data_IF_299884796012
#
_entry.id   IF_299884796012
#
_cell.length_a   1.000
_cell.length_b   1.000
_cell.length_c   1.000
_cell.angle_alpha   90.00
_cell.angle_beta   90.00
_cell.angle_gamma   90.00
#
_symmetry.space_group_name_H-M   'P 1'
#
loop_
_entity.id
_entity.type
_entity.pdbx_description
1 polymer ?
#
# COMPACT_ATOMS: atom_id res chain seq x y z
N UNK A 1 35.33 -12.00 58.53
CA UNK A 1 35.31 -12.71 59.88
C UNK A 1 34.79 -11.31 60.46
N UNK A 2 34.10 -11.10 61.25
CA UNK A 2 34.08 -10.26 62.17
C UNK A 2 33.92 -8.60 61.87
N UNK A 3 33.20 -7.41 62.11
CA UNK A 3 32.39 -7.48 62.91
C UNK A 3 32.08 -5.45 62.55
N UNK A 4 30.27 -5.55 62.65
CA UNK A 4 29.39 -4.66 63.20
C UNK A 4 30.01 -3.03 63.24
N UNK A 5 29.27 -2.29 63.45
CA UNK A 5 27.65 -2.05 63.10
C UNK A 5 27.23 -0.45 63.53
N UNK A 6 25.71 -0.17 63.32
CA UNK A 6 25.54 1.51 64.08
C UNK A 6 24.52 2.27 62.61
N UNK A 7 23.79 2.40 62.00
CA UNK A 7 22.40 2.66 62.80
C UNK A 7 22.85 4.78 62.36
N UNK A 8 21.71 4.85 61.56
CA UNK A 8 20.25 5.21 61.11
C UNK A 8 19.64 6.84 61.81
N UNK A 9 19.40 7.21 61.07
CA UNK A 9 18.27 8.23 60.92
C UNK A 9 17.32 8.90 59.97
N UNK A 10 16.08 9.08 60.05
CA UNK A 10 15.42 9.87 59.35
C UNK A 10 15.04 10.82 59.24
N UNK A 11 14.27 11.67 58.50
CA UNK A 11 13.93 12.97 58.35
C UNK A 11 12.83 12.92 56.88
N UNK A 12 12.02 12.88 56.47
CA UNK A 12 10.75 13.81 56.18
C UNK A 12 11.29 14.22 54.40
N UNK A 13 10.45 13.97 53.89
CA UNK A 13 9.46 14.95 53.40
C UNK A 13 9.38 16.33 53.70
N UNK A 14 9.17 17.26 52.14
CA UNK A 14 8.77 18.08 51.80
C UNK A 14 8.16 17.92 50.65
N UNK A 15 6.88 18.61 50.20
CA UNK A 15 5.77 18.42 49.18
C UNK A 15 5.53 19.65 48.30
N UNK A 16 5.10 19.37 46.83
CA UNK A 16 4.67 20.16 45.94
C UNK A 16 5.12 20.67 45.29
N UNK A 17 4.94 20.26 43.77
CA UNK A 17 3.63 21.23 42.59
C UNK A 17 4.33 20.27 41.23
N UNK A 18 3.58 19.60 40.81
CA UNK A 18 3.15 19.27 39.48
C UNK A 18 2.06 19.60 38.33
N UNK A 19 2.51 20.29 37.71
CA UNK A 19 1.62 20.91 37.08
C UNK A 19 0.89 19.94 35.56
N UNK A 20 -0.70 19.81 35.71
CA UNK A 20 -1.12 19.15 35.02
C UNK A 20 -1.20 19.60 33.84
N UNK A 21 -0.34 19.59 32.71
CA UNK A 21 -0.48 19.32 31.25
C UNK A 21 -1.45 18.26 30.90
N UNK A 22 -2.38 18.95 30.04
CA UNK A 22 -3.32 18.50 29.23
C UNK A 22 -3.09 17.36 28.27
N UNK A 23 -2.80 16.05 28.40
CA UNK A 23 -2.30 15.34 27.00
C UNK A 23 -3.65 14.65 26.40
N UNK A 24 -4.39 15.36 25.06
CA UNK A 24 -4.93 14.91 24.41
C UNK A 24 -4.62 14.03 23.83
N UNK A 25 -5.01 12.34 24.43
CA UNK A 25 -4.73 11.30 23.27
C UNK A 25 -6.14 11.03 22.62
N UNK A 26 -5.73 11.16 21.18
CA UNK A 26 -6.56 10.46 19.70
C UNK A 26 -6.87 9.19 20.40
N UNK A 27 -8.10 8.23 20.02
CA UNK A 27 -8.29 6.84 20.33
C UNK A 27 -7.91 6.28 18.84
N UNK A 28 -7.62 5.14 18.54
CA UNK A 28 -7.86 4.86 17.69
C UNK A 28 -8.95 3.03 18.37
N UNK A 29 -10.15 3.44 18.28
CA UNK A 29 -11.08 2.44 18.89
C UNK A 29 -11.42 1.36 17.76
N UNK A 30 -10.33 0.43 17.91
CA UNK A 30 -10.70 -1.06 17.66
C UNK A 30 -9.99 -2.19 18.71
N UNK A 31 -10.78 -2.77 19.46
CA UNK A 31 -9.99 -3.98 20.48
C UNK A 31 -11.36 -4.08 21.57
N UNK A 32 -11.60 -5.71 21.65
CA UNK A 32 -12.08 -5.92 22.86
C UNK A 32 -11.34 -6.64 23.75
N UNK A 33 -11.22 -7.12 25.02
CA UNK A 33 -10.11 -7.41 25.89
C UNK A 33 -10.37 -8.82 26.51
N UNK A 34 -9.55 -9.79 26.87
CA UNK A 34 -9.32 -11.17 27.02
C UNK A 34 -8.85 -11.88 27.95
N UNK A 35 -9.06 -12.93 27.92
CA UNK A 35 -8.20 -13.83 28.87
C UNK A 35 -7.72 -15.40 28.01
N UNK A 36 -6.83 -15.84 28.41
CA UNK A 36 -5.48 -15.74 29.19
C UNK A 36 -4.13 -16.63 28.57
N UNK A 37 -3.35 -16.82 29.49
CA UNK A 37 -2.06 -17.49 29.10
C UNK A 37 -1.71 -19.13 29.58
N UNK A 38 -0.76 -19.18 28.65
CA UNK A 38 0.68 -19.77 29.51
C UNK A 38 1.30 -19.92 28.11
N UNK A 39 3.03 -20.26 28.18
CA UNK A 39 4.37 -20.30 27.37
C UNK A 39 4.95 -21.74 27.51
N UNK A 40 5.01 -22.27 26.76
CA UNK A 40 6.71 -23.14 26.93
C UNK A 40 7.39 -22.84 25.69
N UNK A 41 8.96 -22.80 25.88
CA UNK A 41 9.66 -22.13 25.19
C UNK A 41 10.83 -23.50 24.30
N UNK A 42 11.26 -23.55 23.14
CA UNK A 42 12.35 -24.07 22.69
C UNK A 42 12.13 -25.56 22.18
N UNK A 43 12.97 -25.26 20.22
CA UNK A 43 13.95 -26.79 20.19
C UNK A 43 13.79 -27.38 19.05
N UNK A 44 13.40 -27.02 17.75
CA UNK A 44 15.07 -27.72 17.14
C UNK A 44 13.93 -29.24 16.01
N UNK A 45 14.73 -29.12 14.81
CA UNK A 45 14.41 -29.98 13.23
C UNK A 45 13.45 -30.50 13.22
N UNK A 46 13.26 -30.70 11.67
CA UNK A 46 13.22 -31.43 10.40
C UNK A 46 12.48 -32.75 10.73
N UNK A 47 11.89 -33.12 9.76
CA UNK A 47 11.33 -34.18 8.97
C UNK A 47 9.91 -34.34 8.98
N UNK A 48 9.89 -35.10 7.32
CA UNK A 48 9.12 -35.76 6.55
C UNK A 48 7.57 -35.36 6.37
N UNK A 49 6.76 -35.09 5.80
CA UNK A 49 6.09 -35.99 5.09
C UNK A 49 5.53 -35.86 3.44
N UNK A 50 5.53 -37.04 2.84
CA UNK A 50 4.92 -37.25 1.85
C UNK A 50 3.31 -36.85 1.27
N UNK A 51 2.90 -37.03 -0.47
CA UNK A 51 1.68 -36.66 -0.07
C UNK A 51 0.86 -37.29 -0.09
N UNK A 52 -0.52 -37.76 -0.49
CA UNK A 52 -1.39 -37.84 -0.63
C UNK A 52 -1.96 -37.73 -1.84
N UNK A 53 -2.64 -38.57 -2.97
CA UNK A 53 -2.58 -38.49 -4.19
C UNK A 53 -4.33 -38.53 -4.48
N UNK A 54 -4.47 -38.05 -5.28
CA UNK A 54 -5.57 -37.54 -5.88
C UNK A 54 -7.16 -38.88 -5.88
N UNK A 55 -8.23 -37.89 -5.46
CA UNK A 55 -9.15 -38.81 -6.38
C UNK A 55 -9.49 -38.59 -7.93
N UNK A 56 -9.97 -39.46 -8.82
CA UNK A 56 -10.11 -39.02 -10.04
C UNK A 56 -11.56 -38.78 -10.86
N UNK A 57 -11.77 -37.51 -11.63
CA UNK A 57 -12.72 -37.25 -12.49
C UNK A 57 -13.81 -38.22 -12.89
N UNK A 58 -14.90 -37.86 -12.56
CA UNK A 58 -16.00 -38.07 -13.55
C UNK A 58 -15.95 -38.02 -14.75
N UNK A 59 -15.96 -38.52 -15.67
CA UNK A 59 -16.05 -38.45 -17.32
C UNK A 59 -17.58 -38.78 -18.15
N UNK A 60 -18.01 -38.64 -18.48
CA UNK A 60 -19.29 -38.73 -19.59
C UNK A 60 -20.00 -38.01 -20.60
N UNK A 61 -19.36 -37.33 -21.44
CA UNK A 61 -20.19 -36.83 -22.45
C UNK A 61 -20.79 -37.85 -23.47
N UNK A 62 -22.16 -37.00 -23.94
CA UNK A 62 -22.90 -37.83 -25.02
C UNK A 62 -23.88 -36.81 -25.32
N UNK A 63 -23.78 -35.94 -26.17
CA UNK A 63 -24.51 -36.16 -27.55
C UNK A 63 -25.47 -35.94 -27.70
N UNK A 64 -26.03 -34.69 -28.09
CA UNK A 64 -27.35 -34.83 -29.03
C UNK A 64 -27.82 -33.23 -29.08
N UNK A 65 -27.78 -33.38 -31.01
CA UNK A 65 -27.70 -32.38 -31.79
C UNK A 65 -29.47 -32.39 -32.36
N UNK A 66 -30.10 -31.46 -32.40
CA UNK A 66 -30.68 -31.29 -33.80
C UNK A 66 -31.63 -30.04 -33.49
N UNK A 67 -31.36 -28.83 -34.19
CA UNK A 67 -32.34 -28.48 -35.26
C UNK A 67 -33.21 -27.38 -34.45
N UNK A 68 -33.09 -25.84 -35.47
CA UNK A 68 -34.11 -24.89 -35.81
C UNK A 68 -35.23 -25.67 -36.20
N UNK A 69 -36.30 -24.96 -36.26
CA UNK A 69 -36.72 -23.78 -37.39
C UNK A 69 -36.96 -22.05 -37.47
N UNK A 70 -37.12 -21.63 -37.85
CA UNK A 70 -37.82 -20.34 -38.50
C UNK A 70 -38.98 -20.54 -37.68
N UNK A 71 -39.34 -19.36 -37.66
CA UNK A 71 -41.13 -18.77 -38.40
C UNK A 71 -41.23 -17.28 -38.23
N UNK A 72 -41.29 -16.63 -39.23
CA UNK A 72 -41.60 -14.82 -39.00
C UNK A 72 -42.96 -14.56 -39.37
N UNK A 73 -43.09 -13.42 -38.52
CA UNK A 73 -44.50 -12.07 -38.54
C UNK A 73 -44.12 -11.51 -37.43
N UNK A 74 -44.49 -10.00 -37.48
CA UNK A 74 -44.47 -9.31 -38.71
C UNK A 74 -44.26 -7.76 -38.35
N UNK A 75 -43.47 -6.92 -39.14
CA UNK A 75 -43.78 -5.35 -38.99
C UNK A 75 -44.60 -4.92 -38.46
N UNK A 76 -44.46 -3.51 -38.07
CA UNK A 76 -45.68 -2.19 -37.82
C UNK A 76 -44.76 -1.33 -37.34
N UNK A 77 -44.60 -0.04 -37.83
CA UNK A 77 -43.79 1.02 -37.97
C UNK A 77 -44.73 2.35 -36.67
N UNK A 78 -43.45 2.69 -36.12
CA UNK A 78 -43.67 4.26 -35.70
C UNK A 78 -42.47 5.02 -35.44
N UNK A 79 -42.76 6.17 -36.13
CA UNK A 79 -41.90 7.13 -36.67
C UNK A 79 -40.47 8.24 -35.89
N UNK A 80 -39.22 8.09 -36.35
CA UNK A 80 -38.82 9.31 -35.90
C UNK A 80 -39.12 10.31 -34.81
N UNK A 81 -38.59 10.18 -34.32
CA UNK A 81 -37.72 11.42 -33.19
C UNK A 81 -36.40 11.81 -32.65
N UNK A 82 -35.63 12.78 -33.26
CA UNK A 82 -34.55 13.30 -32.51
C UNK A 82 -34.70 14.93 -33.00
N UNK A 83 -33.06 15.21 -31.64
CA UNK A 83 -33.70 15.65 -30.60
C UNK A 83 -33.78 17.01 -29.76
N UNK A 84 -34.39 17.47 -28.57
CA UNK A 84 -33.82 18.59 -27.89
C UNK A 84 -32.73 18.93 -27.85
N UNK A 85 -32.66 20.21 -27.64
CA UNK A 85 -31.32 20.65 -27.56
C UNK A 85 -30.29 20.71 -25.98
N UNK A 86 -28.85 20.37 -25.62
CA UNK A 86 -28.83 20.97 -24.68
C UNK A 86 -28.10 22.41 -24.45
N UNK A 87 -27.98 22.67 -23.40
CA UNK A 87 -27.19 24.22 -22.86
C UNK A 87 -25.85 24.33 -23.32
N UNK A 88 -25.61 25.27 -23.63
CA UNK A 88 -24.34 26.07 -24.31
C UNK A 88 -23.18 26.41 -23.26
N UNK A 89 -22.07 25.70 -22.99
CA UNK A 89 -21.44 26.18 -21.82
C UNK A 89 -19.94 27.80 -23.07
N UNK A 90 -19.96 28.24 -21.89
CA UNK A 90 -19.62 29.96 -22.87
C UNK A 90 -17.88 29.29 -23.04
N UNK A 91 -17.36 29.48 -24.31
CA UNK A 91 -16.04 29.42 -24.42
C UNK A 91 -15.36 30.39 -23.55
N UNK A 92 -14.48 30.34 -22.58
CA UNK A 92 -12.81 30.62 -22.07
C UNK A 92 -11.89 30.77 -23.25
N UNK A 93 -11.96 32.48 -24.03
CA UNK A 93 -11.17 32.46 -25.07
C UNK A 93 -9.44 31.88 -24.76
N UNK A 94 -8.87 31.70 -24.97
CA UNK A 94 -7.21 31.39 -25.09
C UNK A 94 -5.90 32.04 -24.76
N UNK A 95 -5.37 32.59 -23.96
CA UNK A 95 -4.31 32.55 -23.99
C UNK A 95 -3.32 31.31 -24.32
N UNK A 96 -3.02 31.68 -25.32
CA UNK A 96 -1.58 30.58 -25.90
C UNK A 96 -0.45 30.39 -24.90
N UNK A 97 -0.12 30.11 -24.17
CA UNK A 97 1.22 29.96 -23.39
C UNK A 97 1.80 29.10 -24.47
N UNK A 98 2.89 29.97 -24.85
CA UNK A 98 4.36 29.65 -25.77
C UNK A 98 4.74 28.09 -25.43
N UNK A 99 4.86 27.27 -26.31
CA UNK A 99 5.18 25.80 -26.13
C UNK A 99 6.82 26.01 -25.75
N UNK A 100 7.15 25.90 -24.29
CA UNK A 100 8.20 25.57 -23.74
C UNK A 100 9.24 24.59 -24.77
N UNK A 101 10.46 24.39 -25.05
CA UNK A 101 11.01 23.03 -25.93
C UNK A 101 10.58 21.81 -25.34
N UNK A 102 9.86 20.95 -25.71
CA UNK A 102 9.19 19.95 -25.20
C UNK A 102 10.55 19.05 -25.13
N UNK A 103 11.09 19.55 -23.90
CA UNK A 103 12.29 18.38 -23.41
C UNK A 103 11.76 17.15 -23.39
N UNK A 104 12.66 15.66 -23.38
CA UNK A 104 12.09 14.18 -23.10
C UNK A 104 11.00 13.99 -22.21
N UNK A 105 10.01 13.35 -22.17
CA UNK A 105 9.20 12.99 -21.22
C UNK A 105 10.13 12.76 -20.05
N UNK A 106 9.83 12.91 -18.81
CA UNK A 106 10.49 12.35 -17.58
C UNK A 106 9.81 11.16 -17.17
N UNK A 107 10.34 9.86 -17.53
CA UNK A 107 9.45 8.94 -16.97
C UNK A 107 9.50 8.35 -15.80
N UNK A 108 8.76 8.16 -14.89
CA UNK A 108 9.41 7.98 -13.65
C UNK A 108 8.60 6.63 -13.07
N UNK A 109 9.23 5.80 -12.91
CA UNK A 109 9.02 4.53 -12.34
C UNK A 109 8.68 4.50 -10.52
N UNK A 110 7.28 4.35 -9.92
CA UNK A 110 7.40 4.54 -8.20
C UNK A 110 7.06 3.34 -7.51
N UNK A 111 7.70 3.04 -6.73
CA UNK A 111 7.15 2.05 -5.17
C UNK A 111 6.74 2.10 -4.47
N UNK A 112 5.29 1.50 -4.21
CA UNK A 112 4.17 2.68 -3.49
C UNK A 112 3.31 1.14 -2.90
N UNK A 113 3.35 1.52 -1.61
CA UNK A 113 2.18 0.91 -0.72
C UNK A 113 1.40 1.75 0.37
N UNK A 114 -0.02 1.79 0.91
CA UNK A 114 -0.26 2.30 2.05
C UNK A 114 -0.67 3.86 1.35
N UNK A 115 -1.97 3.72 2.07
CA UNK A 115 -2.70 5.51 1.85
C UNK A 115 -1.11 6.39 1.91
N UNK A 116 -0.56 6.51 2.32
CA UNK A 116 1.12 7.59 2.24
C UNK A 116 1.82 7.61 1.36
N UNK A 117 2.10 6.28 0.46
CA UNK A 117 2.15 6.40 -1.22
C UNK A 117 1.14 6.73 -1.86
N UNK A 118 0.28 6.28 -1.74
CA UNK A 118 -0.81 7.02 -3.25
C UNK A 118 -1.34 8.09 -3.19
N UNK A 119 -1.20 8.88 -1.95
CA UNK A 119 -1.14 10.28 -1.65
C UNK A 119 0.46 11.04 -2.51
N UNK A 120 1.64 10.30 -2.35
CA UNK A 120 2.32 10.73 -3.22
C UNK A 120 2.29 10.56 -4.65
N UNK A 121 2.02 9.16 -4.94
CA UNK A 121 1.80 9.55 -6.30
C UNK A 121 0.33 10.42 -6.89
N UNK A 122 -0.27 10.55 -6.57
CA UNK A 122 -1.21 11.72 -6.51
C UNK A 122 -0.40 13.34 -6.91
N UNK A 123 0.69 13.33 -6.27
CA UNK A 123 1.41 14.81 -5.78
C UNK A 123 2.25 14.35 -7.46
N UNK A 124 2.34 13.42 -7.80
CA UNK A 124 3.39 13.32 -9.01
C UNK A 124 2.71 13.42 -9.97
N UNK A 125 1.19 12.94 -10.23
CA UNK A 125 0.59 13.54 -12.03
C UNK A 125 -0.29 14.74 -11.39
N UNK A 126 -0.01 15.56 -10.32
CA UNK A 126 -0.34 17.00 -10.66
C UNK A 126 0.68 17.61 -11.00
N UNK A 127 2.06 17.19 -11.13
CA UNK A 127 3.19 17.55 -11.47
C UNK A 127 4.04 17.05 -13.38
N UNK A 128 3.35 15.87 -13.43
CA UNK A 128 3.81 15.25 -14.92
C UNK A 128 2.59 15.15 -15.71
N UNK A 129 2.40 14.23 -16.82
CA UNK A 129 1.69 13.87 -17.28
C UNK A 129 1.37 12.57 -16.57
N UNK A 130 0.24 11.94 -16.62
CA UNK A 130 -0.39 10.61 -16.18
C UNK A 130 0.17 9.71 -16.19
N UNK A 131 0.48 9.39 -17.53
CA UNK A 131 1.04 8.31 -18.47
C UNK A 131 2.17 8.23 -18.43
N UNK A 132 3.21 8.90 -17.86
CA UNK A 132 4.68 9.20 -17.76
C UNK A 132 5.05 8.74 -16.24
N UNK A 133 4.13 8.55 -15.17
CA UNK A 133 4.23 8.03 -14.19
C UNK A 133 3.55 6.32 -14.18
N UNK A 134 4.53 5.43 -13.38
CA UNK A 134 4.46 3.83 -13.71
C UNK A 134 4.40 3.89 -12.12
N UNK A 135 3.47 3.23 -11.30
CA UNK A 135 3.52 2.61 -10.47
C UNK A 135 3.75 1.42 -10.01
N UNK A 136 4.67 0.69 -9.59
CA UNK A 136 4.64 -0.51 -9.12
C UNK A 136 3.87 -0.83 -7.75
N UNK A 137 2.85 -1.50 -7.51
CA UNK A 137 2.03 -1.64 -6.09
C UNK A 137 2.46 -2.63 -5.31
N UNK A 138 2.45 -2.98 -3.71
CA UNK A 138 2.83 -3.75 -3.44
C UNK A 138 1.14 -4.74 -3.51
N UNK A 139 1.59 -5.80 -3.51
CA UNK A 139 0.79 -7.10 -3.45
C UNK A 139 0.83 -8.27 -1.81
N UNK A 140 1.95 -8.04 -1.02
CA UNK A 140 2.22 -8.53 -0.18
C UNK A 140 0.85 -8.72 1.11
N UNK A 141 0.15 -7.57 0.97
CA UNK A 141 -1.14 -7.26 1.89
C UNK A 141 -2.31 -7.64 1.32
N UNK A 142 -2.55 -8.14 0.18
CA UNK A 142 -3.64 -8.83 -0.20
C UNK A 142 -3.99 -10.12 0.23
N UNK A 143 -5.68 -10.12 0.57
CA UNK A 143 -6.10 -11.34 1.41
C UNK A 143 -7.13 -11.43 0.82
N UNK A 144 -7.51 -12.77 1.34
CA UNK A 144 -8.94 -13.50 0.57
C UNK A 144 -10.06 -13.06 2.05
N UNK A 145 -10.92 -12.64 1.97
CA UNK A 145 -11.78 -12.25 3.11
C UNK A 145 -13.34 -12.54 2.48
N UNK A 146 -14.15 -13.26 3.14
CA UNK A 146 -15.98 -13.91 2.55
C UNK A 146 -15.66 -14.28 1.08
N UNK A 147 -14.32 -14.38 0.47
CA UNK A 147 -14.32 -15.38 -0.43
C UNK A 147 -13.93 -14.44 -0.95
N UNK A 148 -13.61 -13.22 -1.18
CA UNK A 148 -13.37 -11.90 -2.17
C UNK A 148 -11.69 -11.65 -1.98
N UNK A 149 -11.10 -11.73 -3.13
CA UNK A 149 -10.00 -11.40 -3.41
C UNK A 149 -9.69 -9.86 -3.21
N UNK A 150 -9.09 -9.27 -2.11
CA UNK A 150 -8.93 -7.89 -1.40
C UNK A 150 -7.77 -7.48 -1.94
N UNK A 151 -7.15 -6.31 -2.21
CA UNK A 151 -5.72 -6.00 -2.76
C UNK A 151 -5.52 -4.21 -1.63
N UNK A 152 -5.26 -4.20 -1.11
CA UNK A 152 -5.44 -3.08 -0.42
C UNK A 152 -4.59 -1.45 -0.70
N UNK A 153 -3.39 -2.13 -1.33
CA UNK A 153 -2.50 -0.77 -1.22
C UNK A 153 -2.76 -0.52 -2.89
N UNK A 154 -3.23 -1.48 -3.88
CA UNK A 154 -3.49 -1.40 -5.14
C UNK A 154 -4.73 -0.69 -5.36
N UNK A 155 -6.01 -0.94 -4.32
CA UNK A 155 -7.01 -0.50 -4.55
C UNK A 155 -6.80 1.02 -3.69
N UNK A 156 -6.38 1.36 -2.48
CA UNK A 156 -5.77 2.75 -1.88
C UNK A 156 -5.09 3.41 -3.33
N UNK A 157 -4.37 2.85 -4.03
CA UNK A 157 -4.22 3.97 -5.55
C UNK A 157 -4.88 4.51 -6.47
N UNK A 158 -5.71 3.49 -7.06
CA UNK A 158 -7.02 4.02 -7.49
C UNK A 158 -7.73 4.65 -7.34
N UNK A 159 -8.22 4.32 -6.19
CA UNK A 159 -9.02 5.53 -5.15
C UNK A 159 -8.22 6.65 -5.09
N UNK A 160 -6.70 6.93 -4.72
CA UNK A 160 -6.62 8.35 -4.67
C UNK A 160 -6.83 8.80 -6.31
N UNK A 161 -5.92 8.20 -7.45
CA UNK A 161 -6.01 8.62 -8.30
C UNK A 161 -7.28 9.26 -9.29
N UNK A 162 -8.37 8.24 -8.69
CA UNK A 162 -9.56 8.35 -9.32
C UNK A 162 -10.01 9.57 -8.55
N UNK A 163 -9.57 10.10 -7.57
CA UNK A 163 -10.24 10.90 -6.48
C UNK A 163 -11.25 10.16 -6.02
N UNK A 164 -11.33 9.12 -5.80
CA UNK A 164 -12.56 8.28 -4.76
C UNK A 164 -12.43 8.30 -3.46
N UNK A 165 -11.36 8.44 -2.61
CA UNK A 165 -10.57 8.46 -1.35
C UNK A 165 -11.71 8.73 -0.19
N UNK A 166 -11.96 8.32 0.46
CA UNK A 166 -12.24 8.99 1.95
C UNK A 166 -11.21 9.53 2.83
N UNK A 167 -11.05 10.86 2.75
CA UNK A 167 -9.92 11.83 3.27
C UNK A 167 -10.24 12.01 4.66
N UNK A 168 -11.71 11.99 5.48
CA UNK A 168 -11.76 12.10 6.70
C UNK A 168 -11.41 10.65 7.80
N UNK A 169 -11.99 9.26 7.26
CA UNK A 169 -11.61 8.61 7.57
C UNK A 169 -10.16 8.13 7.18
N UNK A 170 -9.71 8.15 5.98
CA UNK A 170 -8.49 8.32 5.59
C UNK A 170 -8.07 7.22 5.00
N UNK A 171 -9.09 6.09 4.98
CA UNK A 171 -8.68 4.68 4.06
C UNK A 171 -10.09 4.76 3.59
N UNK A 172 -9.89 3.74 2.34
CA UNK A 172 -11.46 3.71 1.74
C UNK A 172 -11.85 4.13 0.64
N UNK A 173 -13.28 4.30 0.28
CA UNK A 173 -13.87 5.01 -0.56
C UNK A 173 -14.72 5.99 0.16
N UNK A 174 -15.54 7.23 -0.30
CA UNK A 174 -16.21 8.17 0.32
C UNK A 174 -17.65 7.71 -0.14
N UNK A 175 -18.31 8.62 0.59
CA UNK A 175 -20.00 8.62 0.72
C UNK A 175 -20.13 6.83 0.57
N UNK A 176 -18.99 5.99 1.77
CA UNK A 176 -19.18 4.70 1.62
C UNK A 176 -20.59 3.73 2.67
N UNK A 177 -21.18 2.63 2.46
CA UNK A 177 -22.04 2.13 3.45
C UNK A 177 -21.57 0.87 3.52
N UNK A 178 -22.17 -0.30 4.95
CA UNK A 178 -21.64 -1.38 5.19
C UNK A 178 -22.83 -2.00 5.43
N UNK A 179 -23.59 -1.89 4.63
CA UNK A 179 -24.75 -3.01 4.70
C UNK A 179 -24.98 -4.39 4.73
N UNK A 180 -23.68 -4.77 3.65
CA UNK A 180 -23.62 -6.18 3.22
C UNK A 180 -22.98 -6.77 3.58
N UNK A 181 -22.06 -5.67 4.94
CA UNK A 181 -20.87 -6.55 6.09
C UNK A 181 -21.39 -6.60 7.49
N UNK A 182 -22.63 -5.66 7.50
CA UNK A 182 -23.18 -5.60 8.70
C UNK A 182 -24.51 -6.94 8.70
N UNK A 183 -25.15 -6.97 7.06
CA UNK A 183 -26.08 -8.09 7.00
C UNK A 183 -25.11 -9.53 7.15
N UNK A 184 -23.83 -9.69 6.77
CA UNK A 184 -22.69 -10.77 6.80
C UNK A 184 -22.43 -11.13 8.15
N UNK A 185 -22.44 -10.15 9.18
CA UNK A 185 -22.49 -10.60 10.79
C UNK A 185 -23.25 -10.68 11.33
N UNK A 186 -24.67 -10.29 11.10
CA UNK A 186 -26.44 -10.76 11.79
C UNK A 186 -26.09 -12.65 11.74
N UNK A 187 -25.72 -13.05 10.06
CA UNK A 187 -26.10 -14.25 9.96
C UNK A 187 -24.19 -15.19 10.53
N UNK A 188 -23.10 -14.45 11.30
CA UNK A 188 -22.30 -15.63 11.55
C UNK A 188 -21.23 -15.11 10.78
N UNK A 189 -21.26 -14.47 9.46
CA UNK A 189 -20.31 -14.26 9.24
C UNK A 189 -18.92 -13.07 9.43
N UNK A 190 -18.00 -13.28 8.86
CA UNK A 190 -16.91 -12.62 9.42
C UNK A 190 -16.88 -10.77 8.86
N UNK A 191 -16.79 -9.84 10.56
CA UNK A 191 -16.73 -8.84 10.37
C UNK A 191 -15.73 -7.87 10.45
N UNK A 192 -13.96 -8.69 10.79
CA UNK A 192 -12.73 -8.05 11.23
C UNK A 192 -12.38 -7.35 10.39
N UNK A 193 -12.52 -7.43 9.20
CA UNK A 193 -12.06 -6.77 8.19
C UNK A 193 -13.02 -5.73 7.33
N UNK A 194 -13.09 -4.31 7.50
CA UNK A 194 -14.07 -3.58 7.68
C UNK A 194 -14.18 -3.48 5.34
N UNK A 195 -15.11 -4.08 4.88
CA UNK A 195 -15.64 -4.19 3.73
C UNK A 195 -16.72 -3.05 3.61
N UNK A 196 -16.80 -2.10 3.09
CA UNK A 196 -17.71 -0.91 2.12
C UNK A 196 -18.43 -1.45 0.83
N UNK A 197 -19.62 -1.24 1.08
CA UNK A 197 -20.59 -1.56 0.03
C UNK A 197 -19.88 -1.55 -1.92
N UNK A 198 -19.77 -0.61 -1.82
CA UNK A 198 -19.07 0.34 -3.02
C UNK A 198 -17.51 -0.42 -2.93
N UNK A 199 -16.61 -1.12 -2.15
CA UNK A 199 -15.70 -1.52 -1.74
C UNK A 199 -15.57 -2.88 -2.54
N UNK A 200 -17.00 -3.82 -2.18
CA UNK A 200 -17.17 -4.92 -2.22
C UNK A 200 -17.49 -4.64 -4.02
N UNK A 201 -18.21 -4.10 -4.54
CA UNK A 201 -18.52 -3.78 -6.46
C UNK A 201 -17.19 -4.11 -6.98
N UNK A 202 -15.96 -3.32 -6.48
CA UNK A 202 -14.58 -3.46 -7.13
C UNK A 202 -14.12 -4.96 -6.68
N UNK A 203 -13.97 -5.56 -5.52
CA UNK A 203 -13.39 -6.95 -5.35
C UNK A 203 -14.36 -8.09 -5.75
N UNK A 204 -16.00 -7.76 -5.81
CA UNK A 204 -16.26 -8.65 -7.30
C UNK A 204 -15.86 -8.66 -8.72
N UNK A 205 -15.39 -7.15 -9.32
CA UNK A 205 -14.84 -7.46 -10.25
C UNK A 205 -13.65 -7.75 -10.54
N UNK A 206 -11.93 -7.76 -9.43
CA UNK A 206 -11.38 -8.41 -9.42
C UNK A 206 -12.04 -9.82 -9.08
N UNK A 207 -12.26 -10.28 -7.78
CA UNK A 207 -12.81 -11.76 -7.87
C UNK A 207 -13.17 -12.93 -9.22
N UNK A 208 -14.00 -11.84 -9.27
CA UNK A 208 -14.81 -12.53 -10.96
C UNK A 208 -13.90 -12.68 -11.92
N UNK A 209 -12.92 -12.11 -11.87
CA UNK A 209 -11.78 -12.09 -13.44
C UNK A 209 -10.53 -13.02 -13.01
N UNK A 210 -10.17 -13.03 -11.84
CA UNK A 210 -9.11 -13.35 -10.97
C UNK A 210 -9.36 -15.82 -11.10
N UNK A 211 -11.06 -15.43 -11.09
CA UNK A 211 -11.36 -16.86 -11.25
C UNK A 211 -12.08 -17.43 -12.34
N UNK A 212 -12.20 -16.68 -13.26
CA UNK A 212 -11.67 -16.92 -14.54
C UNK A 212 -10.62 -17.26 -15.68
N UNK A 213 -9.51 -17.18 -14.81
CA UNK A 213 -7.84 -17.13 -14.81
C UNK A 213 -7.56 -16.22 -15.81
N UNK A 214 -7.92 -15.07 -15.42
CA UNK A 214 -7.22 -13.66 -15.52
C UNK A 214 -6.10 -13.48 -14.40
N UNK A 215 -5.08 -12.80 -14.93
CA UNK A 215 -4.08 -12.22 -13.72
C UNK A 215 -4.23 -11.16 -13.13
N UNK A 216 -3.82 -11.16 -12.14
CA UNK A 216 -4.19 -9.63 -11.18
C UNK A 216 -3.73 -8.46 -11.72
N UNK A 217 -2.40 -8.67 -13.14
CA UNK A 217 -1.87 -7.52 -13.83
C UNK A 217 -3.19 -7.07 -14.91
N UNK A 218 -3.91 -7.94 -15.06
CA UNK A 218 -4.42 -7.84 -16.44
C UNK A 218 -5.99 -7.38 -15.65
N UNK A 219 -6.29 -7.91 -14.51
CA UNK A 219 -7.82 -7.51 -13.64
C UNK A 219 -7.69 -6.04 -13.19
N UNK A 220 -6.40 -5.37 -12.48
CA UNK A 220 -5.88 -4.16 -12.50
C UNK A 220 -5.70 -3.37 -13.51
N UNK A 221 -5.09 -3.30 -14.68
CA UNK A 221 -5.70 -2.96 -16.18
C UNK A 221 -6.72 -2.58 -16.26
N UNK A 222 -7.61 -3.64 -16.15
CA UNK A 222 -9.38 -3.05 -16.31
C UNK A 222 -10.04 -2.20 -15.07
N UNK A 223 -9.44 -2.30 -13.81
CA UNK A 223 -9.84 -1.30 -13.30
C UNK A 223 -9.33 0.10 -13.31
N UNK A 224 -8.26 0.12 -13.72
CA UNK A 224 -7.44 1.57 -14.22
C UNK A 224 -8.30 2.11 -15.58
N UNK A 225 -8.63 1.25 -16.41
CA UNK A 225 -8.99 1.53 -17.75
C UNK A 225 -10.69 1.95 -17.15
N UNK A 226 -11.54 1.34 -16.61
CA UNK A 226 -12.65 1.36 -16.05
C UNK A 226 -12.86 2.43 -15.01
N UNK A 227 -12.11 2.92 -14.77
CA UNK A 227 -12.09 4.67 -13.73
C UNK A 227 -11.34 5.86 -14.49
N UNK A 228 -10.83 5.13 -15.53
CA UNK A 228 -10.44 6.52 -16.58
C UNK A 228 -9.27 7.08 -16.70
N UNK A 229 -8.09 6.17 -15.86
CA UNK A 229 -6.90 6.63 -15.31
C UNK A 229 -5.99 6.56 -16.24
N UNK A 230 -5.17 7.42 -16.75
CA UNK A 230 -4.02 7.35 -17.78
C UNK A 230 -2.74 7.29 -17.41
N UNK A 231 -2.33 6.90 -15.73
CA UNK A 231 -1.51 6.53 -15.44
C UNK A 231 -1.30 4.46 -15.16
N UNK A 232 -0.17 4.58 -15.49
CA UNK A 232 0.35 2.89 -15.18
C UNK A 232 0.51 2.26 -14.25
N UNK A 233 0.03 1.75 -13.68
CA UNK A 233 -0.57 0.57 -12.33
C UNK A 233 0.06 -0.74 -12.49
N UNK A 234 0.93 -1.44 -12.29
CA UNK A 234 1.38 -2.88 -11.72
C UNK A 234 1.28 -3.43 -10.63
N UNK A 235 0.47 -4.46 -10.17
CA UNK A 235 1.26 -5.30 -9.31
C UNK A 235 2.38 -5.36 -9.08
N UNK A 236 3.29 -5.90 -7.95
CA UNK A 236 4.83 -6.25 -8.16
C UNK A 236 4.62 -7.08 -8.83
N UNK A 237 3.60 -8.41 -8.51
CA UNK A 237 3.20 -9.72 -8.97
C UNK A 237 2.07 -10.85 -9.52
N UNK A 238 2.23 -11.46 -10.22
CA UNK A 238 0.73 -12.09 -10.51
C UNK A 238 0.48 -13.13 -9.23
N UNK A 239 1.79 -13.33 -8.82
CA UNK A 239 1.74 -14.89 -8.28
C UNK A 239 1.46 -14.54 -6.65
N UNK A 240 0.70 -15.17 -5.81
CA UNK A 240 0.36 -15.01 -4.59
C UNK A 240 2.08 -15.08 -4.07
N UNK A 241 1.77 -13.31 -3.22
CA UNK A 241 2.47 -13.09 -1.99
C UNK A 241 2.10 -12.52 -0.90
N UNK A 242 2.37 -12.66 0.34
CA UNK A 242 2.19 -12.19 1.62
C UNK A 242 3.14 -11.95 2.55
N UNK A 243 2.53 -10.76 3.39
CA UNK A 243 3.41 -10.37 4.32
C UNK A 243 3.11 -10.89 5.68
N UNK A 244 3.78 -11.67 6.41
CA UNK A 244 4.29 -12.11 7.52
C UNK A 244 4.57 -11.40 8.64
N UNK A 245 4.42 -10.85 9.80
CA UNK A 245 4.84 -10.65 10.99
C UNK A 245 5.18 -11.85 12.09
N UNK A 246 6.64 -11.72 12.39
CA UNK A 246 6.86 -12.35 13.64
C UNK A 246 6.45 -11.56 14.73
N UNK A 247 5.79 -11.94 15.88
CA UNK A 247 6.06 -11.00 16.49
C UNK A 247 5.77 -12.01 18.14
N UNK A 248 6.06 -11.49 19.52
CA UNK A 248 6.26 -12.36 20.98
C UNK A 248 5.01 -13.74 20.92
N UNK A 249 4.05 -12.46 20.43
CA UNK A 249 2.93 -13.71 20.75
C UNK A 249 2.48 -14.33 19.59
N UNK A 250 3.70 -14.46 18.68
CA UNK A 250 3.10 -15.69 17.93
C UNK A 250 3.27 -15.01 16.27
N UNK A 251 3.13 -15.61 15.20
CA UNK A 251 3.33 -15.03 13.38
C UNK A 251 1.81 -15.01 12.78
N UNK A 252 1.36 -13.61 12.56
CA UNK A 252 0.62 -13.21 12.27
C UNK A 252 0.88 -12.99 10.27
N UNK A 253 -0.52 -13.29 9.86
CA UNK A 253 -0.43 -12.42 8.00
C UNK A 253 -0.75 -10.87 8.23
N UNK A 254 -0.03 -9.99 7.61
CA UNK A 254 -0.37 -8.81 8.04
C UNK A 254 -1.77 -7.98 8.02
N UNK A 255 -2.43 -8.62 7.53
CA UNK A 255 -3.88 -7.80 7.84
C UNK A 255 -4.79 -7.78 9.20
N UNK A 256 -4.25 -9.69 9.77
CA UNK A 256 -4.74 -10.24 10.94
C UNK A 256 -3.98 -9.60 12.10
N UNK A 257 -2.69 -8.97 11.80
CA UNK A 257 -1.68 -8.38 12.67
C UNK A 257 -2.36 -6.75 12.83
N UNK A 258 -2.63 -5.89 11.17
CA UNK A 258 -2.52 -4.56 11.36
C UNK A 258 -4.50 -4.15 11.96
N UNK A 259 -4.84 -5.14 11.13
CA UNK A 259 -6.32 -4.80 11.36
C UNK A 259 -7.27 -5.53 12.25
N UNK A 260 -6.90 -6.71 12.65
CA UNK A 260 -7.97 -7.41 13.64
C UNK A 260 -7.52 -7.43 15.18
N UNK A 261 -5.32 -7.26 15.22
CA UNK A 261 -4.67 -6.92 16.87
C UNK A 261 -4.16 -5.93 16.59
N UNK A 262 -4.96 -5.11 15.85
CA UNK A 262 -4.95 -3.38 15.85
C UNK A 262 -3.02 -2.97 15.56
N UNK A 263 -2.61 -3.72 15.51
CA UNK A 263 -0.68 -3.54 15.29
C UNK A 263 -0.65 -3.36 16.33
N UNK A 264 -0.57 -4.10 17.41
CA UNK A 264 -0.33 -3.95 19.29
C UNK A 264 1.02 -4.57 19.53
N UNK A 265 1.34 -5.86 18.46
CA UNK A 265 2.15 -6.46 19.02
C UNK A 265 3.74 -5.84 18.29
N UNK A 266 4.14 -5.87 19.25
CA UNK A 266 5.78 -5.14 18.48
C UNK A 266 6.23 -6.54 17.44
N UNK A 267 7.42 -6.26 16.23
CA UNK A 267 7.35 -6.85 15.14
C UNK A 267 9.01 -7.84 15.65
N UNK A 268 9.36 -8.71 15.80
CA UNK A 268 10.63 -8.99 15.52
C UNK A 268 11.54 -9.58 14.57
N UNK A 269 10.24 -9.52 13.69
CA UNK A 269 10.90 -10.52 11.97
C UNK A 269 9.52 -9.78 11.30
N UNK A 270 10.07 -9.75 9.52
CA UNK A 270 8.85 -9.85 8.68
C UNK A 270 9.51 -10.84 7.79
N UNK A 271 8.32 -11.33 7.33
CA UNK A 271 8.97 -12.39 5.84
C UNK A 271 7.59 -12.74 5.00
N UNK A 272 8.09 -12.68 3.90
CA UNK A 272 7.35 -12.76 2.29
C UNK A 272 7.19 -14.47 2.04
N UNK A 273 6.18 -14.91 2.20
CA UNK A 273 5.55 -16.09 1.80
C UNK A 273 4.81 -16.09 0.20
N UNK A 274 5.89 -16.97 -0.28
CA UNK A 274 5.90 -16.62 -2.29
C UNK A 274 6.57 -16.12 -2.73
N UNK A 275 7.44 -15.25 -2.53
CA UNK A 275 8.48 -14.78 -2.77
C UNK A 275 9.49 -15.19 -3.65
N UNK A 276 9.86 -16.50 -3.31
CA UNK A 276 10.69 -17.27 -4.07
C UNK A 276 10.00 -17.77 -5.54
N UNK A 277 8.70 -17.85 -5.76
CA UNK A 277 7.76 -18.37 -6.54
C UNK A 277 7.61 -17.14 -7.62
N UNK A 278 7.37 -15.76 -6.75
CA UNK A 278 6.93 -14.96 -7.39
C UNK A 278 7.82 -14.29 -8.89
N UNK A 279 7.00 -14.09 -9.92
CA UNK A 279 7.48 -13.24 -10.86
C UNK A 279 7.42 -12.01 -10.90
N UNK A 280 7.91 -10.61 -11.69
CA UNK A 280 7.35 -9.29 -11.79
C UNK A 280 6.44 -9.60 -12.90
N UNK A 281 5.68 -8.77 -12.63
CA UNK A 281 5.12 -8.58 -13.72
C UNK A 281 6.09 -7.86 -14.65
N UNK A 282 5.87 -8.46 -16.10
CA UNK A 282 7.13 -7.85 -17.56
C UNK A 282 6.64 -7.04 -17.82
N UNK A 283 5.63 -6.11 -17.38
CA UNK A 283 5.00 -4.55 -17.64
C UNK A 283 5.84 -3.99 -16.76
N UNK A 284 6.13 -4.18 -15.35
CA UNK A 284 7.00 -3.42 -14.60
C UNK A 284 8.33 -3.49 -14.90
N UNK A 285 8.76 -4.58 -15.20
CA UNK A 285 10.38 -4.79 -15.23
C UNK A 285 10.78 -3.42 -16.64
N UNK A 286 9.79 -4.02 -17.41
CA UNK A 286 9.94 -2.68 -18.76
C UNK A 286 9.71 -1.33 -18.19
N UNK A 287 9.51 -0.88 -17.24
CA UNK A 287 8.52 0.28 -17.06
C UNK A 287 10.18 0.56 -16.44
N UNK A 288 10.72 -0.39 -15.23
CA UNK A 288 11.76 0.34 -14.28
C UNK A 288 13.06 0.11 -15.41
N UNK A 289 13.62 -0.52 -16.67
CA UNK A 289 14.61 -0.77 -17.86
C UNK A 289 14.06 0.91 -18.75
N UNK A 290 12.92 1.56 -18.74
CA UNK A 290 12.89 2.53 -19.08
C UNK A 290 12.62 3.90 -18.52
N UNK A 291 12.64 3.86 -17.40
CA UNK A 291 12.72 4.85 -16.28
C UNK A 291 13.78 6.14 -16.27
N UNK A 292 13.46 7.26 -16.31
CA UNK A 292 14.86 8.15 -16.49
C UNK A 292 14.73 8.59 -15.14
N UNK A 293 14.10 8.18 -13.99
CA UNK A 293 14.17 8.10 -12.09
C UNK A 293 13.36 7.21 -12.13
N UNK A 294 13.86 6.37 -10.84
CA UNK A 294 12.76 5.66 -10.07
C UNK A 294 12.50 6.15 -8.43
N UNK A 295 11.40 6.14 -7.67
CA UNK A 295 11.20 6.99 -6.61
C UNK A 295 11.01 5.65 -5.57
N UNK A 296 11.01 5.50 -4.26
CA UNK A 296 10.31 4.59 -3.72
C UNK A 296 9.33 6.13 -2.34
N UNK A 297 8.47 5.89 -2.35
CA UNK A 297 7.35 6.26 -2.19
C UNK A 297 7.36 6.61 -0.56
N UNK A 298 6.69 7.53 0.17
CA UNK A 298 7.12 7.83 1.74
C UNK A 298 5.62 6.96 2.53
N UNK A 299 6.46 5.61 2.25
CA UNK A 299 5.36 4.29 2.71
C UNK A 299 6.60 3.57 3.86
N UNK A 300 5.77 2.48 4.49
CA UNK A 300 6.28 1.15 5.46
C UNK A 300 7.64 0.74 4.67
N UNK A 301 9.02 0.77 4.88
CA UNK A 301 9.99 -0.05 4.24
C UNK A 301 9.66 -1.54 4.43
N UNK A 302 9.18 -2.22 5.68
CA UNK A 302 9.25 -3.37 5.54
C UNK A 302 7.80 -4.13 5.51
N UNK A 303 6.74 -3.14 5.18
CA UNK A 303 5.41 -4.24 5.04
C UNK A 303 4.89 -3.47 3.69
N UNK A 304 5.38 -2.14 3.08
CA UNK A 304 4.55 -1.46 2.06
C UNK A 304 5.68 -2.10 0.71
N UNK A 305 7.13 -1.89 0.81
CA UNK A 305 8.30 -1.47 0.05
C UNK A 305 9.05 -2.68 -0.37
N UNK A 306 9.37 -3.46 1.09
CA UNK A 306 9.83 -4.62 1.14
C UNK A 306 9.47 -6.00 0.20
N UNK A 307 7.78 -5.64 0.09
CA UNK A 307 7.10 -6.79 -0.23
C UNK A 307 7.29 -6.73 -2.12
N UNK A 308 7.38 -5.40 -2.54
CA UNK A 308 7.94 -5.53 -3.62
C UNK A 308 9.04 -5.74 -4.36
N UNK A 309 9.86 -5.66 -3.39
CA UNK A 309 11.53 -6.18 -3.56
C UNK A 309 11.84 -7.29 -2.94
N UNK A 310 10.48 -8.30 -2.40
CA UNK A 310 10.79 -9.64 -2.32
C UNK A 310 10.85 -10.39 -3.09
N UNK A 311 10.22 -9.76 -4.81
CA UNK A 311 10.04 -10.20 -5.79
C UNK A 311 11.46 -10.32 -6.54
N UNK A 312 12.07 -11.49 -6.78
CA UNK A 312 13.63 -11.41 -7.14
C UNK A 312 14.31 -10.42 -8.03
N UNK A 313 13.07 -10.34 -9.28
CA UNK A 313 13.47 -9.52 -10.45
C UNK A 313 12.99 -8.23 -10.84
N UNK A 314 12.32 -7.80 -9.52
CA UNK A 314 12.25 -6.20 -9.07
C UNK A 314 13.45 -5.79 -8.26
N UNK A 315 14.15 -6.49 -7.23
CA UNK A 315 15.28 -6.21 -6.82
C UNK A 315 16.44 -6.17 -7.48
N UNK A 316 17.00 -7.14 -8.52
CA UNK A 316 17.73 -6.95 -9.60
C UNK A 316 17.37 -6.08 -10.11
N UNK A 317 16.19 -5.94 -10.76
CA UNK A 317 16.17 -4.41 -11.86
C UNK A 317 16.46 -3.03 -11.28
N UNK A 318 15.88 -2.79 -9.70
CA UNK A 318 16.13 -1.80 -9.27
C UNK A 318 17.79 -1.22 -8.91
N UNK A 319 18.22 -2.67 -8.34
CA UNK A 319 19.78 -2.93 -7.85
C UNK A 319 20.83 -2.17 -9.52
N UNK A 320 20.20 -2.43 -10.37
CA UNK A 320 21.44 -2.95 -11.51
C UNK A 320 21.08 -1.72 -12.45
N UNK A 321 19.93 -0.69 -12.05
CA UNK A 321 19.45 0.63 -12.50
C UNK A 321 20.78 1.51 -12.93
N UNK A 322 20.21 2.53 -13.93
CA UNK A 322 21.27 3.31 -14.68
C UNK A 322 20.84 4.65 -14.01
N UNK A 323 19.65 4.73 -13.15
CA UNK A 323 19.14 5.94 -12.96
C UNK A 323 18.76 6.63 -11.59
N UNK A 324 18.85 7.61 -11.28
CA UNK A 324 18.45 7.93 -10.16
C UNK A 324 17.84 7.07 -9.15
N UNK A 325 17.52 6.58 -8.09
CA UNK A 325 16.69 6.15 -7.37
C UNK A 325 16.67 6.82 -5.86
N UNK A 326 15.23 7.53 -5.18
CA UNK A 326 15.65 8.31 -4.23
C UNK A 326 14.33 8.05 -3.68
N UNK A 327 14.32 8.06 -2.53
CA UNK A 327 13.23 7.21 -1.00
C UNK A 327 13.03 8.68 -0.82
N UNK A 328 11.74 8.82 -0.39
CA UNK A 328 11.31 9.55 0.91
C UNK A 328 11.05 9.09 2.43
N UNK A 329 11.21 9.62 3.06
CA UNK A 329 11.28 9.42 4.56
C UNK A 329 9.78 9.05 4.75
N UNK A 330 9.49 7.86 4.94
CA UNK A 330 8.14 7.92 6.08
C UNK A 330 7.82 8.59 7.08
N UNK A 331 8.72 9.36 7.52
CA UNK A 331 8.84 9.81 9.41
C UNK A 331 9.03 11.06 9.04
N UNK A 332 8.28 12.04 10.25
CA UNK A 332 8.60 13.44 10.02
C UNK A 332 9.12 13.30 12.29
N UNK A 333 10.17 14.02 11.92
CA UNK A 333 10.87 14.40 13.57
C UNK A 333 10.64 12.97 14.38
N UNK A 334 11.22 11.56 13.71
CA UNK A 334 11.51 10.91 13.98
C UNK A 334 9.99 9.53 14.54
N UNK A 335 8.99 10.45 13.69
CA UNK A 335 7.51 9.18 13.96
C UNK A 335 7.11 9.43 12.34
N UNK A 336 5.91 8.43 12.35
CA UNK A 336 4.80 8.19 10.94
C UNK A 336 3.80 9.09 11.38
N UNK A 337 3.57 9.41 10.15
CA UNK A 337 1.87 10.28 10.05
C UNK A 337 1.29 8.75 10.90
N UNK A 338 1.15 8.04 9.91
CA UNK A 338 0.03 7.00 9.93
C UNK A 338 0.86 5.64 10.03
N UNK A 339 0.39 4.75 10.76
CA UNK A 339 0.61 3.28 11.17
C UNK A 339 1.87 3.08 11.83
N UNK A 340 2.67 1.66 11.92
CA UNK A 340 3.46 1.64 12.49
C UNK A 340 4.98 1.85 12.22
N UNK A 341 5.44 2.59 10.83
CA UNK A 341 6.42 2.78 10.41
C UNK A 341 7.53 2.90 11.36
N UNK A 342 7.67 3.29 12.08
CA UNK A 342 8.43 4.53 13.40
C UNK A 342 8.55 3.38 14.21
N UNK A 343 7.31 2.50 14.93
CA UNK A 343 7.65 1.43 15.85
C UNK A 343 8.47 0.43 14.99
N UNK A 344 8.29 0.11 14.14
CA UNK A 344 9.37 -0.92 13.17
C UNK A 344 10.55 -1.14 13.27
N UNK A 345 11.01 0.58 12.34
CA UNK A 345 12.20 0.86 12.64
C UNK A 345 12.69 1.03 14.05
N UNK A 346 12.09 1.28 15.02
CA UNK A 346 12.96 1.15 16.04
C UNK A 346 13.13 0.10 16.73
N UNK A 347 12.36 -1.01 16.28
CA UNK A 347 12.75 -2.23 16.55
C UNK A 347 13.24 -3.27 16.01
N UNK A 348 12.89 -2.83 14.60
CA UNK A 348 13.92 -3.75 13.41
C UNK A 348 15.47 -3.22 13.16
N UNK A 349 15.33 -1.66 12.82
CA UNK A 349 16.57 -0.93 12.79
C UNK A 349 17.41 -0.37 13.97
N UNK A 350 17.02 -0.16 15.09
CA UNK A 350 17.47 0.08 16.24
C UNK A 350 17.15 1.72 16.45
N UNK A 351 16.35 2.17 15.72
CA UNK A 351 16.23 3.71 15.76
C UNK A 351 14.90 4.27 14.58
N UNK A 352 14.68 6.11 14.61
CA UNK A 352 13.77 6.33 13.86
C UNK A 352 14.69 7.47 13.41
N UNK A 353 15.81 7.65 13.10
CA UNK A 353 16.27 8.76 12.55
C UNK A 353 16.37 8.34 10.54
N UNK A 354 17.41 9.67 10.09
CA UNK A 354 17.24 9.44 8.83
C UNK A 354 18.19 8.29 7.74
N UNK A 355 18.89 7.98 9.14
CA UNK A 355 19.96 6.93 8.92
C UNK A 355 19.69 5.45 8.96
N UNK A 356 18.46 5.25 10.04
CA UNK A 356 17.72 4.08 10.22
C UNK A 356 17.21 3.67 8.73
N UNK A 357 16.17 4.84 8.28
CA UNK A 357 15.16 4.94 7.14
C UNK A 357 16.39 4.56 5.78
N UNK A 358 17.48 5.07 5.39
CA UNK A 358 18.12 4.86 4.46
C UNK A 358 19.04 3.58 4.60
N UNK A 359 19.28 2.72 5.77
CA UNK A 359 19.93 1.40 6.24
C UNK A 359 19.05 0.63 5.32
N UNK A 360 17.49 1.10 5.71
CA UNK A 360 16.32 0.14 5.06
C UNK A 360 16.60 -0.05 3.63
N UNK A 361 17.17 0.31 2.78
CA UNK A 361 17.15 0.67 1.45
C UNK A 361 18.59 0.60 1.01
N UNK A 362 19.74 0.14 1.70
CA UNK A 362 21.12 0.27 1.98
C UNK A 362 21.35 -0.38 0.28
N UNK A 363 22.34 0.68 -0.65
CA UNK A 363 22.68 0.15 -2.35
C UNK A 363 21.79 -0.28 -3.13
N UNK A 364 20.42 0.61 -2.67
CA UNK A 364 19.22 0.62 -3.68
C UNK A 364 18.98 2.17 -3.92
N UNK A 365 19.47 2.81 -2.62
CA UNK A 365 18.42 4.83 -3.77
C UNK A 365 20.33 5.35 -3.13
N UNK A 366 20.04 6.48 -3.84
CA UNK A 366 20.95 7.07 -4.39
C UNK A 366 21.06 8.33 -3.20
N UNK A 367 19.72 8.82 -3.05
CA UNK A 367 19.47 10.13 -2.13
C UNK A 367 18.15 9.87 -1.30
N UNK A 368 17.84 10.31 -0.29
CA UNK A 368 17.05 10.38 0.59
C UNK A 368 16.46 11.82 1.01
N UNK A 369 14.97 11.58 0.39
CA UNK A 369 14.34 13.09 1.00
C UNK A 369 13.39 12.83 2.47
N UNK A 370 14.11 13.73 3.19
CA UNK A 370 13.61 14.29 4.84
C UNK A 370 12.74 15.43 5.09
N UNK A 371 11.95 15.35 6.09
CA UNK A 371 11.83 16.71 6.54
C UNK A 371 12.74 17.25 6.91
N UNK A 372 12.40 18.56 7.17
CA UNK A 372 12.78 19.93 8.16
C UNK A 372 12.64 19.83 9.06
N UNK A 373 12.04 18.73 9.51
CA UNK A 373 11.74 18.24 11.13
C UNK A 373 13.27 17.34 11.51
N UNK A 374 13.50 16.57 10.73
CA UNK A 374 14.48 15.72 10.79
C UNK A 374 16.07 16.02 10.51
N UNK A 375 16.41 17.47 9.77
CA UNK A 375 17.52 18.16 9.06
C UNK A 375 18.74 18.32 9.90
N UNK A 376 18.74 17.81 11.59
CA UNK A 376 19.81 17.59 11.91
C UNK A 376 20.67 16.51 12.63
N UNK A 377 19.70 15.48 12.04
CA UNK A 377 20.02 14.28 11.98
C UNK A 377 20.82 13.66 10.98
N UNK A 378 21.47 14.52 9.80
CA UNK A 378 22.38 13.64 8.67
C UNK A 378 23.36 13.70 8.04
N UNK A 379 24.26 14.17 9.41
CA UNK A 379 25.64 14.12 9.48
C UNK A 379 26.10 12.32 9.45
N UNK A 380 25.61 11.40 9.41
CA UNK A 380 25.28 10.04 10.16
C UNK A 380 25.00 9.70 8.32
N UNK A 381 23.98 10.24 7.67
CA UNK A 381 23.28 9.91 6.01
C UNK A 381 24.65 9.31 5.07
N UNK A 382 24.20 7.94 4.97
CA UNK A 382 24.86 7.11 3.66
C UNK A 382 24.75 7.73 2.64
N UNK A 383 23.81 8.28 2.52
CA UNK A 383 23.35 8.91 0.81
C UNK A 383 23.09 10.63 0.72
N UNK A 384 22.93 11.05 -0.15
CA UNK A 384 22.32 12.58 -0.10
C UNK A 384 21.12 12.91 0.27
N UNK A 385 21.36 13.50 1.17
CA UNK A 385 19.73 14.34 1.97
C UNK A 385 19.00 15.55 0.76
N UNK A 386 18.17 15.47 1.16
CA UNK A 386 16.65 16.07 0.31
C UNK A 386 16.18 16.65 1.46
N UNK A 387 16.49 17.79 1.93
CA UNK A 387 15.00 18.24 3.22
C UNK A 387 14.05 19.30 2.78
N UNK A 388 13.59 18.73 2.84
CA UNK A 388 11.86 19.61 2.23
C UNK A 388 10.63 19.05 3.47
N UNK A 389 9.56 19.39 3.56
CA UNK A 389 8.67 19.03 4.15
C UNK A 389 7.60 18.10 3.57
N UNK A 390 7.37 17.08 3.81
CA UNK A 390 6.94 15.64 3.62
C UNK A 390 5.99 15.66 4.31
N UNK A 391 4.98 16.39 4.52
CA UNK A 391 4.00 16.42 5.07
C UNK A 391 2.62 16.97 4.24
N UNK A 392 2.18 15.83 3.42
CA UNK A 392 1.10 16.09 2.24
C UNK A 392 -0.60 16.29 2.98
N UNK A 393 -0.42 17.03 3.70
CA UNK A 393 -1.86 17.96 4.40
C UNK A 393 -2.69 18.05 3.41
N UNK A 394 -2.47 18.67 2.06
CA UNK A 394 -2.81 19.11 1.08
C UNK A 394 -2.63 19.13 0.00
N UNK A 395 -3.19 19.32 -1.48
CA UNK A 395 -2.77 19.47 -2.84
C UNK A 395 -1.09 20.29 -3.27
N UNK A 396 -1.23 21.32 -2.18
CA UNK A 396 0.13 22.11 -2.61
C UNK A 396 1.23 21.64 -2.06
N UNK A 397 1.09 20.65 -0.55
CA UNK A 397 2.36 20.22 -0.09
C UNK A 397 2.40 19.11 -0.41
N UNK A 398 1.53 18.23 -1.18
CA UNK A 398 1.81 16.99 -1.82
C UNK A 398 2.42 17.25 -3.39
N UNK A 399 2.22 17.95 -3.80
CA UNK A 399 3.12 19.13 -4.87
C UNK A 399 4.20 18.61 -4.33
N UNK A 400 4.52 20.06 -4.13
CA UNK A 400 5.91 20.65 -2.92
C UNK A 400 6.64 19.31 -3.02
N UNK A 401 6.44 17.97 -2.33
CA UNK A 401 7.04 16.94 -1.85
C UNK A 401 7.23 16.20 -3.25
N UNK A 402 6.42 16.30 -3.91
CA UNK A 402 6.52 15.68 -5.52
C UNK A 402 7.70 16.66 -6.47
N UNK A 403 7.46 17.93 -6.16
CA UNK A 403 8.81 18.46 -7.08
C UNK A 403 9.66 18.71 -6.71
N UNK A 404 10.08 18.66 -4.86
CA UNK A 404 11.38 17.95 -4.64
C UNK A 404 12.10 16.81 -4.89
N UNK A 405 11.36 15.53 -4.65
CA UNK A 405 11.76 14.71 -5.12
C UNK A 405 12.21 14.17 -6.88
N UNK A 406 11.40 14.75 -7.74
CA UNK A 406 11.59 15.08 -9.14
C UNK A 406 12.92 15.86 -9.42
N UNK A 407 12.91 16.88 -8.28
CA UNK A 407 14.48 18.09 -9.01
C UNK A 407 15.86 17.21 -8.70
N UNK A 408 15.54 16.06 -7.67
CA UNK A 408 16.92 15.22 -7.64
C UNK A 408 17.43 15.54 -8.78
N UNK A 409 16.91 14.81 -9.97
CA UNK A 409 17.42 14.29 -11.17
C UNK A 409 18.59 15.21 -11.68
N UNK A 410 18.40 16.26 -11.68
CA UNK A 410 18.82 17.63 -11.99
C UNK A 410 20.03 18.14 -11.59
N UNK A 411 20.76 17.49 -10.63
CA UNK A 411 21.83 17.67 -9.47
C UNK A 411 22.87 16.63 -9.04
#
# INVERSE_FOLDING_TARGET
MRRAAGSALAARCDAGRRSRARRGARRDDQCARPVGAVHVLAAVRTGQRRPLRRARACSRARSGACRDPESRRGCRHARRSRPAAAPRRPAHAGRARRARPRGRALKVVVLSGGVGGARFVCGLVDVLPPHDVTVIGNVGDDVEVLGLHVSPDLDSILYALAGLNDEERGWGRRDETWNALAAAAELGGEDWFRLGDKDIGLHLVRTQALRRGETLSKATRKLVDALGLETIVFPATDEPLRTWLDTPAGSFPFQEWFVARGHRDDVDGVRFEGAEAARAVPGAIGAIGAADLILIAPSNPYVSIWPILAVAELHEAVTSRRVPCVAVSPLIGGRAVKGPADRMLQRLAGGTGPAQVAQSYRGLIDALVVDEADSADLDDLPVRAIVTKTLMSDDASRRALAEAALGAVAA
#
